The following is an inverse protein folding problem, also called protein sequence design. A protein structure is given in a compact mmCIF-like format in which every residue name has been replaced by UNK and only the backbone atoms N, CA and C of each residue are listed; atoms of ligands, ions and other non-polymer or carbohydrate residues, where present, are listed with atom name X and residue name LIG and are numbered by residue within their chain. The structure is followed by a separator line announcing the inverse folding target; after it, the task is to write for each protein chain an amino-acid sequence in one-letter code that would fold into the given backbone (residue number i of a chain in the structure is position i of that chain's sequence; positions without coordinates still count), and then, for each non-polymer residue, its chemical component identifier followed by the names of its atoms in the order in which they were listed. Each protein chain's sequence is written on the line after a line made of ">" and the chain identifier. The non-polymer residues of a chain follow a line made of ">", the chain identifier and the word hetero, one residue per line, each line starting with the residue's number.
data_IF_852716157451
#
_entry.id   IF_852716157451
#
_cell.length_a   1.000
_cell.length_b   1.000
_cell.length_c   1.000
_cell.angle_alpha   90.00
_cell.angle_beta   90.00
_cell.angle_gamma   90.00
#
_symmetry.space_group_name_H-M   'P 1'
#
loop_
_entity.id
_entity.type
_entity.pdbx_description
1 polymer ?
#
# COMPACT_ATOMS: atom_id res chain seq x y z
N UNK A 1 -21.30 7.11 -36.74
CA UNK A 1 -20.19 7.36 -35.70
C UNK A 1 -20.24 7.12 -34.10
N UNK A 2 -19.12 6.25 -33.78
CA UNK A 2 -19.52 6.03 -32.52
C UNK A 2 -19.03 4.73 -31.74
N UNK A 3 -17.33 5.16 -31.52
CA UNK A 3 -16.52 4.13 -30.88
C UNK A 3 -16.53 4.25 -29.70
N UNK A 4 -17.46 2.83 -28.83
CA UNK A 4 -17.37 3.40 -27.84
C UNK A 4 -15.82 2.61 -27.46
N UNK A 5 -15.21 3.19 -26.73
CA UNK A 5 -13.37 2.59 -26.24
C UNK A 5 -13.54 1.65 -25.32
N UNK A 6 -13.51 0.64 -26.01
CA UNK A 6 -13.56 -0.65 -24.97
C UNK A 6 -12.33 -0.27 -24.01
N UNK A 7 -12.10 -0.29 -22.90
CA UNK A 7 -11.62 -0.15 -22.11
C UNK A 7 -9.97 -1.41 -21.94
N UNK A 8 -9.10 -0.71 -22.99
CA UNK A 8 -7.91 -1.53 -22.75
C UNK A 8 -6.99 -1.51 -21.70
N UNK A 9 -6.97 -3.10 -20.93
CA UNK A 9 -6.80 -3.22 -20.03
C UNK A 9 -5.29 -3.61 -20.54
N UNK A 10 -4.45 -2.48 -20.68
CA UNK A 10 -2.74 -2.56 -20.74
C UNK A 10 -2.19 -1.84 -19.75
N UNK A 11 -0.78 -2.56 -18.87
CA UNK A 11 0.21 -1.57 -18.35
C UNK A 11 0.95 -1.00 -18.99
N UNK A 12 1.60 0.61 -18.03
CA UNK A 12 1.81 1.42 -18.49
C UNK A 12 3.13 0.68 -19.61
N UNK A 13 3.96 1.19 -19.79
CA UNK A 13 4.91 1.26 -20.53
C UNK A 13 5.85 0.57 -19.45
N UNK A 14 6.66 1.93 -18.68
CA UNK A 14 7.59 1.37 -17.75
C UNK A 14 7.21 0.92 -16.18
N UNK A 15 5.52 -0.25 -16.15
CA UNK A 15 5.35 -1.34 -15.59
C UNK A 15 5.68 -2.75 -16.19
N UNK A 16 5.40 -2.64 -17.44
CA UNK A 16 5.94 -3.76 -18.68
C UNK A 16 7.48 -3.72 -18.13
N UNK A 17 7.93 -2.87 -18.72
CA UNK A 17 9.73 -2.95 -18.67
C UNK A 17 10.21 -3.51 -17.21
N UNK A 18 9.44 -3.09 -16.25
CA UNK A 18 9.91 -3.28 -14.79
C UNK A 18 9.06 -4.15 -14.64
N UNK A 19 8.48 -5.05 -15.41
CA UNK A 19 8.15 -6.56 -15.07
C UNK A 19 8.93 -7.71 -15.60
N UNK A 20 9.67 -7.21 -16.42
CA UNK A 20 10.58 -7.88 -18.06
C UNK A 20 11.99 -7.71 -17.38
N UNK A 21 12.29 -7.06 -16.20
CA UNK A 21 13.53 -7.40 -15.50
C UNK A 21 13.39 -8.44 -14.33
N UNK A 22 12.13 -8.51 -13.74
CA UNK A 22 11.71 -9.46 -12.68
C UNK A 22 11.60 -10.84 -13.03
N UNK A 23 11.08 -10.94 -14.28
CA UNK A 23 10.36 -12.41 -15.07
C UNK A 23 10.71 -12.82 -16.24
N UNK A 24 11.60 -13.76 -16.50
CA UNK A 24 12.02 -14.45 -17.83
C UNK A 24 10.90 -14.57 -18.75
N UNK A 25 11.07 -13.86 -20.37
CA UNK A 25 10.29 -13.97 -21.21
C UNK A 25 10.65 -15.37 -21.39
N UNK A 26 9.25 -15.81 -21.38
CA UNK A 26 8.28 -17.50 -22.20
C UNK A 26 8.20 -17.30 -23.47
N UNK A 27 9.00 -17.55 -24.96
CA UNK A 27 8.39 -17.40 -25.82
C UNK A 27 7.20 -18.75 -25.99
N UNK A 28 5.99 -18.46 -26.86
CA UNK A 28 5.30 -19.91 -27.41
C UNK A 28 4.64 -19.31 -28.58
N UNK A 29 4.76 -20.54 -29.34
CA UNK A 29 4.20 -20.66 -30.43
C UNK A 29 2.43 -20.73 -30.19
N UNK A 30 2.27 -20.31 -31.91
CA UNK A 30 0.67 -20.82 -31.44
C UNK A 30 -0.02 -21.59 -30.89
N UNK A 31 0.73 -22.86 -31.30
CA UNK A 31 -0.10 -24.40 -30.92
C UNK A 31 0.25 -24.44 -29.64
N UNK A 32 1.00 -23.99 -29.06
CA UNK A 32 1.52 -24.23 -27.30
C UNK A 32 0.57 -23.30 -25.86
N UNK A 33 -0.05 -22.28 -26.78
CA UNK A 33 -0.76 -21.39 -25.96
C UNK A 33 -1.90 -22.24 -24.98
N UNK A 34 -2.13 -23.54 -25.06
CA UNK A 34 -2.66 -24.13 -24.13
C UNK A 34 -2.15 -25.18 -23.11
N UNK A 35 -0.95 -25.61 -23.37
CA UNK A 35 0.10 -26.10 -22.59
C UNK A 35 0.88 -25.14 -21.67
N UNK A 36 0.89 -24.10 -21.57
CA UNK A 36 1.30 -22.99 -20.58
C UNK A 36 0.87 -23.20 -19.34
N UNK A 37 1.96 -22.65 -18.21
CA UNK A 37 1.64 -23.01 -16.31
C UNK A 37 0.91 -21.78 -16.03
N UNK A 38 0.02 -22.70 -15.06
CA UNK A 38 -1.01 -21.72 -14.43
C UNK A 38 -0.04 -20.22 -14.22
N UNK A 39 -0.87 -19.33 -14.23
CA UNK A 39 -0.08 -17.72 -14.11
C UNK A 39 -1.19 -16.77 -14.80
N UNK A 40 -0.44 -15.58 -15.03
CA UNK A 40 -1.07 -14.17 -15.82
C UNK A 40 0.22 -14.17 -17.05
N UNK A 41 -0.30 -14.06 -17.90
CA UNK A 41 0.26 -13.64 -19.07
C UNK A 41 0.73 -12.62 -19.22
N UNK A 42 1.76 -11.46 -19.93
CA UNK A 42 1.45 -10.21 -20.30
C UNK A 42 2.13 -10.38 -21.52
N UNK A 43 1.73 -9.95 -22.65
CA UNK A 43 2.24 -10.16 -23.82
C UNK A 43 3.63 -8.89 -23.74
N UNK A 44 5.19 -9.58 -24.20
CA UNK A 44 6.14 -8.46 -24.23
C UNK A 44 5.81 -8.22 -25.83
N UNK A 45 5.79 -9.31 -26.68
CA UNK A 45 5.98 -8.85 -27.91
C UNK A 45 4.78 -9.83 -28.56
N UNK A 46 4.54 -9.82 -30.13
CA UNK A 46 3.44 -10.20 -30.84
C UNK A 46 2.09 -9.84 -30.62
N UNK A 47 1.09 -10.41 -30.94
CA UNK A 47 -0.13 -10.35 -30.91
C UNK A 47 -1.14 -11.53 -30.87
N UNK A 48 -2.03 -11.43 -29.70
CA UNK A 48 -3.00 -12.44 -29.41
C UNK A 48 -4.46 -12.05 -29.53
N UNK A 49 -5.17 -12.67 -29.95
CA UNK A 49 -6.24 -12.60 -30.04
C UNK A 49 -7.37 -13.39 -29.25
N UNK A 50 -8.14 -12.68 -28.33
CA UNK A 50 -8.98 -13.54 -27.60
C UNK A 50 -10.46 -13.41 -28.03
N UNK A 51 -10.94 -14.95 -27.87
CA UNK A 51 -12.39 -15.25 -28.66
C UNK A 51 -13.31 -15.03 -26.85
N UNK A 52 -14.01 -13.98 -26.97
CA UNK A 52 -15.33 -13.80 -26.10
C UNK A 52 -16.04 -14.43 -26.72
N UNK A 53 -17.25 -15.36 -25.99
CA UNK A 53 -18.37 -15.85 -26.89
C UNK A 53 -19.44 -14.80 -26.81
N UNK A 54 -19.86 -14.33 -28.47
CA UNK A 54 -20.45 -13.90 -29.40
C UNK A 54 -19.66 -12.74 -29.93
N UNK A 55 -18.96 -13.25 -31.25
CA UNK A 55 -18.62 -12.37 -32.35
C UNK A 55 -17.61 -11.26 -32.25
N UNK A 56 -17.35 -10.86 -31.09
CA UNK A 56 -16.02 -9.31 -30.77
C UNK A 56 -15.05 -10.57 -30.24
N UNK A 57 -13.62 -10.38 -31.60
CA UNK A 57 -12.16 -10.53 -31.39
C UNK A 57 -11.44 -9.30 -30.77
N UNK A 58 -11.05 -9.58 -29.14
CA UNK A 58 -10.31 -8.64 -28.53
C UNK A 58 -8.62 -8.61 -28.85
N UNK A 59 -7.78 -7.54 -29.17
CA UNK A 59 -6.85 -7.86 -29.71
C UNK A 59 -5.71 -7.53 -28.56
N UNK A 60 -5.04 -8.12 -28.02
CA UNK A 60 -3.72 -7.95 -26.99
C UNK A 60 -2.77 -7.96 -27.49
N UNK A 61 -1.94 -6.28 -27.40
CA UNK A 61 -0.63 -6.11 -27.85
C UNK A 61 0.10 -5.80 -26.61
N UNK A 62 1.31 -5.44 -26.77
CA UNK A 62 2.67 -5.18 -25.65
C UNK A 62 1.84 -4.92 -24.35
N UNK A 63 1.59 -5.24 -23.39
CA UNK A 63 1.58 -4.82 -22.31
C UNK A 63 0.06 -5.32 -21.58
N UNK A 64 -0.37 -5.64 -22.89
CA UNK A 64 -1.76 -6.44 -22.56
C UNK A 64 -1.55 -7.75 -21.68
N UNK A 65 -2.37 -8.05 -20.92
CA UNK A 65 -2.47 -9.60 -19.78
C UNK A 65 -3.63 -9.99 -20.36
N UNK A 66 -3.96 -11.35 -19.81
CA UNK A 66 -4.43 -12.39 -19.77
C UNK A 66 -4.56 -13.69 -18.48
N UNK A 67 -5.55 -14.28 -17.94
CA UNK A 67 -5.51 -15.31 -17.58
C UNK A 67 -5.45 -16.06 -17.84
N UNK A 68 -5.32 -17.99 -17.05
CA UNK A 68 -5.02 -18.51 -17.92
C UNK A 68 -6.34 -19.16 -18.34
N UNK A 69 -7.39 -19.05 -18.07
CA UNK A 69 -8.91 -19.38 -18.23
C UNK A 69 -9.41 -18.95 -19.79
N UNK A 70 -8.55 -17.16 -19.48
CA UNK A 70 -8.87 -16.60 -20.55
C UNK A 70 -8.54 -16.93 -22.28
N UNK A 71 -6.80 -17.45 -21.77
CA UNK A 71 -5.87 -18.23 -22.44
C UNK A 71 -6.51 -19.29 -23.36
N UNK A 72 -7.44 -20.30 -22.50
CA UNK A 72 -7.37 -21.36 -23.51
C UNK A 72 -8.26 -21.22 -24.95
N UNK A 73 -9.09 -19.57 -25.03
CA UNK A 73 -9.95 -19.35 -26.17
C UNK A 73 -9.36 -18.26 -26.85
N UNK A 74 -7.62 -18.15 -26.75
CA UNK A 74 -6.85 -17.03 -27.85
C UNK A 74 -5.98 -18.12 -28.66
N UNK A 75 -6.23 -17.15 -30.01
CA UNK A 75 -5.51 -17.43 -30.80
C UNK A 75 -4.01 -16.31 -31.09
N UNK A 76 -2.90 -16.52 -31.65
CA UNK A 76 -2.13 -15.78 -31.76
C UNK A 76 -1.82 -15.87 -33.52
N UNK A 77 -1.50 -15.03 -33.99
CA UNK A 77 -1.40 -14.82 -35.47
C UNK A 77 -0.07 -15.13 -35.78
N UNK A 78 0.96 -15.25 -34.83
CA UNK A 78 2.46 -15.80 -35.07
C UNK A 78 3.06 -15.99 -33.47
N UNK A 79 4.53 -16.07 -33.82
CA UNK A 79 5.10 -15.76 -32.26
C UNK A 79 4.77 -15.02 -31.57
N UNK A 80 4.55 -15.35 -30.43
CA UNK A 80 3.97 -14.52 -29.25
C UNK A 80 5.16 -14.59 -27.77
N UNK A 81 5.53 -13.72 -27.04
CA UNK A 81 6.07 -13.48 -26.10
C UNK A 81 5.89 -12.94 -25.16
N UNK A 82 5.92 -13.84 -23.70
CA UNK A 82 5.33 -13.68 -22.07
C UNK A 82 6.16 -13.18 -21.68
N UNK A 83 5.57 -12.00 -20.64
CA UNK A 83 5.81 -12.23 -18.95
C UNK A 83 5.08 -13.35 -18.19
N UNK A 84 5.46 -13.77 -17.57
CA UNK A 84 4.79 -15.22 -16.73
C UNK A 84 4.68 -14.55 -15.54
N UNK A 85 3.65 -14.28 -14.87
CA UNK A 85 3.74 -14.11 -13.44
C UNK A 85 2.97 -15.39 -13.13
N UNK A 86 3.20 -15.77 -11.93
CA UNK A 86 2.73 -17.20 -10.97
C UNK A 86 1.41 -16.34 -10.66
N UNK A 87 0.47 -17.38 -9.85
CA UNK A 87 -0.93 -16.95 -9.32
C UNK A 87 -0.21 -16.28 -8.25
N UNK A 88 0.78 -16.34 -7.55
CA UNK A 88 0.71 -15.26 -6.22
C UNK A 88 1.27 -13.90 -6.59
N UNK A 89 1.70 -13.89 -7.53
CA UNK A 89 2.53 -12.81 -8.47
C UNK A 89 1.18 -11.88 -8.86
N UNK A 90 0.66 -12.31 -9.64
CA UNK A 90 -0.79 -12.01 -10.72
C UNK A 90 -1.86 -10.65 -9.69
N UNK A 91 -1.54 -10.60 -8.73
CA UNK A 91 -1.60 -9.06 -7.82
C UNK A 91 -0.84 -7.80 -8.17
N UNK A 92 0.17 -8.40 -8.97
CA UNK A 92 1.40 -6.98 -9.12
C UNK A 92 0.77 -6.35 -10.21
N UNK A 93 -0.28 -6.58 -10.93
CA UNK A 93 -0.37 -5.95 -12.43
C UNK A 93 -2.12 -5.09 -12.03
N UNK A 94 -2.68 -4.86 -10.99
CA UNK A 94 -3.38 -4.52 -10.63
C UNK A 94 -2.76 -3.26 -10.30
N UNK A 95 -3.15 -2.24 -11.13
CA UNK A 95 -2.64 -0.38 -10.85
C UNK A 95 -3.54 -0.31 -9.20
N UNK A 96 -4.82 -0.98 -8.88
CA UNK A 96 -5.05 -0.55 -7.64
C UNK A 96 -4.17 -1.80 -6.22
N UNK A 97 -3.45 -1.96 -6.62
CA UNK A 97 -2.79 -2.92 -6.17
C UNK A 97 -2.82 -2.66 -4.62
N UNK A 98 -3.00 -1.57 -4.05
CA UNK A 98 -3.29 -0.87 -2.32
C UNK A 98 -5.01 -1.96 -1.87
N UNK A 99 -5.67 -1.66 -2.79
CA UNK A 99 -7.35 -2.00 -2.46
C UNK A 99 -8.03 -2.89 -2.99
N UNK A 100 -8.03 -3.72 -2.30
CA UNK A 100 -9.23 -5.05 -2.22
C UNK A 100 -10.61 -4.72 -2.77
N UNK A 101 -10.55 -5.46 -3.74
CA UNK A 101 -12.10 -4.84 -4.80
C UNK A 101 -13.12 -5.66 -3.99
N UNK A 102 -13.52 -4.38 -3.48
CA UNK A 102 -14.76 -5.09 -1.94
C UNK A 102 -15.24 -3.63 -1.32
N UNK A 103 -16.18 -2.80 -0.92
CA UNK A 103 -16.74 -1.95 -0.24
C UNK A 103 -15.80 -1.29 0.62
N UNK A 104 -14.77 0.02 -0.23
CA UNK A 104 -13.92 0.66 0.58
C UNK A 104 -14.59 1.62 1.85
N UNK A 105 -13.39 1.17 2.86
CA UNK A 105 -13.95 1.99 4.14
C UNK A 105 -13.36 3.32 3.93
N UNK A 106 -13.79 4.23 5.05
CA UNK A 106 -13.59 5.48 4.59
C UNK A 106 -12.31 5.64 4.32
N UNK A 107 -11.13 5.47 5.56
CA UNK A 107 -9.71 5.00 5.65
C UNK A 107 -8.98 4.67 3.84
N UNK A 108 -10.06 3.27 3.92
CA UNK A 108 -9.12 3.46 1.75
C UNK A 108 -9.84 4.49 0.48
N UNK A 109 -10.86 5.09 1.03
CA UNK A 109 -11.23 6.23 0.48
C UNK A 109 -10.35 7.37 0.97
N UNK A 110 -10.11 7.53 2.13
CA UNK A 110 -8.76 8.70 2.03
C UNK A 110 -7.50 8.66 1.40
N UNK A 111 -6.85 7.23 1.66
CA UNK A 111 -5.50 6.64 1.03
C UNK A 111 -6.01 6.49 -0.49
N UNK A 112 -6.92 6.60 -0.83
CA UNK A 112 -6.84 6.80 -2.58
C UNK A 112 -7.15 8.16 -3.18
N UNK A 113 -5.55 8.35 -3.31
CA UNK A 113 -5.01 9.60 -3.75
C UNK A 113 -4.96 9.53 -5.30
N UNK A 114 -6.19 10.88 -5.54
CA UNK A 114 -5.76 11.43 -7.22
C UNK A 114 -4.37 11.45 -8.26
N UNK A 115 -4.19 10.91 -8.61
CA UNK A 115 -2.78 11.39 -9.49
C UNK A 115 -3.26 12.24 -10.78
N UNK A 116 -1.91 13.76 -9.91
CA UNK A 116 -2.10 14.49 -10.89
C UNK A 116 -1.02 14.54 -11.91
N UNK A 117 0.22 14.42 -11.94
CA UNK A 117 1.18 14.01 -12.66
C UNK A 117 2.07 12.80 -12.52
N UNK A 118 3.00 13.03 -13.51
CA UNK A 118 4.15 11.67 -12.63
C UNK A 118 4.64 11.78 -11.41
N UNK A 119 4.47 10.94 -10.44
CA UNK A 119 5.07 11.11 -9.01
C UNK A 119 4.47 12.24 -8.30
N UNK A 120 3.37 12.96 -8.71
CA UNK A 120 2.30 13.78 -7.98
C UNK A 120 1.13 13.24 -8.13
N UNK A 121 0.38 13.25 -6.56
CA UNK A 121 -0.37 12.71 -6.49
C UNK A 121 -1.14 14.24 -5.40
N UNK A 122 -2.87 13.94 -5.55
CA UNK A 122 -3.32 14.89 -4.84
C UNK A 122 -4.07 13.92 -3.52
N UNK A 123 -4.13 14.23 -2.23
CA UNK A 123 -5.45 13.66 -1.28
C UNK A 123 -6.29 14.61 -0.53
N UNK A 124 -7.30 14.39 -0.11
CA UNK A 124 -8.43 15.11 0.71
C UNK A 124 -8.24 14.22 2.46
N UNK A 125 -8.83 15.41 3.30
CA UNK A 125 -8.89 15.34 4.52
C UNK A 125 -10.51 14.83 4.65
N UNK A 126 -10.79 13.96 5.56
CA UNK A 126 -12.33 14.28 5.98
C UNK A 126 -12.76 15.23 6.79
N UNK A 127 -13.29 16.23 6.97
CA UNK A 127 -13.46 16.94 8.38
C UNK A 127 -13.81 16.07 9.79
N UNK A 128 -15.09 15.08 9.19
CA UNK A 128 -15.81 14.68 10.18
C UNK A 128 -15.39 13.11 10.80
N UNK A 129 -14.39 12.88 10.15
CA UNK A 129 -13.69 11.33 10.60
C UNK A 129 -12.81 11.45 11.63
N UNK A 130 -11.99 12.73 11.86
CA UNK A 130 -11.26 12.62 13.30
C UNK A 130 -11.74 13.76 13.71
N UNK A 131 -12.15 14.31 14.90
CA UNK A 131 -12.50 15.66 15.56
C UNK A 131 -11.57 16.31 16.10
N UNK A 132 -10.15 16.45 15.56
CA UNK A 132 -8.92 17.08 15.70
C UNK A 132 -8.93 18.45 14.81
N UNK A 133 -8.43 19.33 15.43
CA UNK A 133 -8.56 20.60 14.63
C UNK A 133 -7.78 20.80 13.10
N UNK A 134 -6.55 19.93 13.21
CA UNK A 134 -5.81 20.04 12.24
C UNK A 134 -5.90 18.57 11.75
N UNK A 135 -5.70 18.75 10.22
CA UNK A 135 -5.00 17.38 9.62
C UNK A 135 -4.44 16.23 10.98
N UNK A 136 -4.85 14.99 10.68
CA UNK A 136 -4.09 13.76 11.84
C UNK A 136 -3.14 14.12 11.08
N UNK A 137 -2.00 13.13 12.06
CA UNK A 137 -0.63 12.93 11.76
C UNK A 137 -0.70 11.59 11.04
N UNK A 138 -1.21 10.60 11.45
CA UNK A 138 -1.65 9.28 10.71
C UNK A 138 -2.38 9.50 9.39
N UNK A 139 -2.69 10.93 8.74
CA UNK A 139 -3.40 10.76 7.13
C UNK A 139 -2.41 11.09 6.49
N UNK A 140 -1.43 12.09 7.17
CA UNK A 140 -0.22 12.51 6.17
C UNK A 140 1.35 10.97 5.97
N UNK A 141 1.15 10.70 7.01
CA UNK A 141 2.12 9.30 6.69
C UNK A 141 1.38 8.69 5.66
N UNK A 142 0.34 8.05 6.42
CA UNK A 142 -0.64 6.91 5.82
C UNK A 142 -0.82 7.74 3.58
N UNK A 143 -1.16 8.66 3.37
CA UNK A 143 -1.41 9.19 2.43
C UNK A 143 0.12 9.71 1.37
N UNK A 144 1.28 10.00 2.24
CA UNK A 144 2.30 10.10 1.48
C UNK A 144 2.94 8.41 1.09
N UNK A 145 3.10 8.02 2.73
CA UNK A 145 3.76 6.35 1.98
C UNK A 145 2.64 6.15 0.92
N UNK A 146 1.24 6.05 0.33
CA UNK A 146 0.25 5.42 -0.76
C UNK A 146 1.02 5.95 -1.49
N UNK A 147 1.88 7.69 -1.95
CA UNK A 147 2.20 8.18 -2.96
C UNK A 147 3.49 7.47 -3.41
N UNK A 148 3.76 7.54 -2.38
CA UNK A 148 5.85 6.61 -2.61
C UNK A 148 5.35 5.28 -3.11
N UNK A 149 4.52 4.41 -2.66
CA UNK A 149 4.15 3.05 -2.98
C UNK A 149 3.70 2.97 -4.43
N UNK A 150 2.91 3.93 -5.09
CA UNK A 150 2.55 4.54 -6.19
C UNK A 150 3.47 4.43 -7.58
N UNK A 151 4.55 4.83 -6.75
CA UNK A 151 5.72 5.09 -7.25
C UNK A 151 6.85 4.24 -7.72
N UNK A 152 6.59 3.07 -6.93
CA UNK A 152 7.85 2.19 -6.83
C UNK A 152 7.14 1.01 -7.96
N UNK A 153 8.21 0.17 -8.08
CA UNK A 153 8.20 -1.28 -8.79
C UNK A 153 7.08 -2.05 -7.81
N UNK A 154 6.20 -2.59 -7.88
CA UNK A 154 5.23 -2.94 -7.44
C UNK A 154 5.68 -4.79 -6.68
N UNK A 155 7.24 -5.48 -6.95
CA UNK A 155 7.60 -6.11 -6.36
C UNK A 155 8.44 -5.94 -5.19
N UNK A 156 8.68 -4.37 -4.48
CA UNK A 156 8.89 -3.64 -3.74
C UNK A 156 8.32 -3.20 -2.18
N UNK A 157 8.46 -4.26 -1.41
CA UNK A 157 7.68 -3.86 -0.53
C UNK A 157 8.27 -2.98 0.61
N UNK A 158 7.73 -2.08 1.23
CA UNK A 158 7.83 -0.79 2.07
C UNK A 158 8.60 -1.54 3.26
N UNK A 159 9.74 -1.20 3.91
CA UNK A 159 10.19 -1.78 5.16
C UNK A 159 10.90 -1.04 6.02
N UNK A 160 11.00 0.48 5.81
CA UNK A 160 10.78 1.18 6.52
C UNK A 160 10.61 2.90 6.35
N UNK A 161 10.17 3.39 6.93
CA UNK A 161 9.89 5.10 6.85
C UNK A 161 10.59 6.57 8.00
N UNK A 162 10.37 7.34 7.45
CA UNK A 162 11.06 8.12 8.63
C UNK A 162 10.22 9.48 7.94
N UNK A 163 9.70 10.17 9.03
CA UNK A 163 8.74 12.05 8.43
C UNK A 163 9.17 12.56 9.75
N UNK A 164 8.91 13.81 9.05
CA UNK A 164 8.35 14.83 10.14
C UNK A 164 7.51 15.78 9.61
N UNK A 165 6.53 16.23 10.74
CA UNK A 165 5.35 16.91 10.33
C UNK A 165 5.60 18.77 10.99
N UNK A 166 6.02 19.51 10.06
CA UNK A 166 6.91 20.63 9.97
C UNK A 166 5.67 21.77 9.94
N UNK A 167 4.48 22.32 9.65
CA UNK A 167 3.50 22.51 9.84
C UNK A 167 1.86 21.78 10.43
N UNK A 168 1.03 22.48 10.98
CA UNK A 168 -0.34 21.90 11.27
C UNK A 168 -0.94 22.11 10.05
N UNK A 169 -1.65 21.07 9.29
CA UNK A 169 -2.01 21.10 8.09
C UNK A 169 -3.78 21.44 8.31
N UNK A 170 -4.25 21.96 7.34
CA UNK A 170 -5.73 22.69 7.49
C UNK A 170 -6.54 21.19 6.35
N UNK A 171 -7.71 21.37 7.05
CA UNK A 171 -8.78 20.04 6.59
C UNK A 171 -9.68 20.19 5.01
N UNK A 172 -9.37 21.39 5.25
CA UNK A 172 -10.53 22.05 3.98
C UNK A 172 -9.21 22.51 2.99
N UNK A 173 -8.54 22.25 2.73
CA UNK A 173 -7.33 22.07 1.82
C UNK A 173 -6.52 21.07 1.22
N UNK A 174 -7.18 20.59 0.11
CA UNK A 174 -6.22 19.27 -0.67
C UNK A 174 -5.11 19.58 -0.12
N UNK A 175 -4.23 18.51 -0.43
CA UNK A 175 -2.53 18.17 -0.31
C UNK A 175 -2.00 17.59 -1.07
N UNK A 176 -1.05 18.03 -1.69
CA UNK A 176 -0.11 17.91 -2.98
C UNK A 176 1.12 17.24 -2.49
N UNK A 177 1.36 16.11 -2.30
CA UNK A 177 2.27 15.14 -2.40
C UNK A 177 3.28 15.04 -3.55
N UNK A 178 4.30 15.55 -3.54
CA UNK A 178 5.37 15.03 -4.55
C UNK A 178 6.79 14.27 -4.17
N UNK A 179 6.72 13.26 -5.28
CA UNK A 179 7.96 11.97 -5.13
C UNK A 179 8.77 12.38 -5.71
N UNK A 180 9.73 12.55 -4.90
CA UNK A 180 11.65 12.52 -5.66
C UNK A 180 11.70 10.94 -5.59
N UNK A 181 12.27 10.50 -6.71
CA UNK A 181 13.14 9.08 -7.01
C UNK A 181 14.72 9.08 -6.22
N UNK A 182 14.68 8.96 -5.59
CA UNK A 182 16.56 8.80 -4.55
C UNK A 182 17.19 7.87 -5.44
N UNK A 183 16.34 6.79 -5.44
CA UNK A 183 17.32 5.55 -5.81
C UNK A 183 15.72 3.99 -6.32
N UNK A 184 16.65 3.72 -7.43
CA UNK A 184 15.57 2.65 -7.73
C UNK A 184 17.04 1.35 -8.14
N UNK A 185 17.49 0.92 -7.32
CA UNK A 185 18.70 -0.49 -7.16
C UNK A 185 17.66 -1.83 -7.48
N UNK A 186 18.43 -2.63 -7.84
CA UNK A 186 17.79 -4.29 -7.64
C UNK A 186 17.37 -4.42 -6.45
N UNK A 187 17.89 -4.46 -5.64
CA UNK A 187 16.91 -5.00 -4.23
C UNK A 187 16.56 -4.09 -3.53
N UNK A 188 16.72 -2.53 -3.75
CA UNK A 188 16.21 -1.42 -2.88
C UNK A 188 15.63 -0.41 -3.49
N UNK A 189 14.57 -0.04 -3.23
CA UNK A 189 14.06 1.65 -3.80
C UNK A 189 13.67 2.58 -2.84
N UNK A 190 14.48 3.73 -2.84
CA UNK A 190 14.33 4.87 -1.87
C UNK A 190 13.66 5.82 -2.60
N UNK A 191 12.60 6.21 -1.69
CA UNK A 191 11.30 8.05 -2.11
C UNK A 191 11.95 8.81 -1.23
N UNK A 192 11.95 9.95 -1.52
CA UNK A 192 11.59 11.13 -0.59
C UNK A 192 10.17 12.00 -1.21
N UNK A 193 9.15 12.11 -0.23
CA UNK A 193 8.15 12.70 -0.39
C UNK A 193 7.93 13.83 0.26
N UNK A 194 7.25 15.07 -0.35
CA UNK A 194 7.41 16.33 -0.05
C UNK A 194 5.77 16.53 -0.14
N UNK A 195 4.94 17.13 0.94
CA UNK A 195 3.54 16.82 1.22
C UNK A 195 3.25 18.54 1.44
N UNK A 196 2.24 19.02 0.62
CA UNK A 196 2.62 20.55 0.01
C UNK A 196 1.03 20.95 0.53
N UNK A 197 0.37 22.45 1.33
CA UNK A 197 -0.51 22.88 1.26
C UNK A 197 -0.35 24.32 0.88
N UNK A 198 -0.73 25.61 -0.09
CA UNK A 198 -0.61 26.42 -0.28
C UNK A 198 0.63 26.63 -0.75
N UNK A 199 1.57 26.24 -1.50
CA UNK A 199 3.50 26.15 -1.76
C UNK A 199 3.91 26.23 -0.66
N UNK A 200 3.32 25.78 0.91
CA UNK A 200 4.26 25.62 1.88
C UNK A 200 4.38 23.82 2.04
N UNK A 201 5.50 23.77 2.78
CA UNK A 201 5.64 21.87 2.87
C UNK A 201 5.22 21.73 4.25
N UNK A 202 4.38 20.95 4.36
CA UNK A 202 3.92 20.67 5.68
C UNK A 202 4.14 19.77 6.52
N UNK A 203 4.73 18.83 5.54
CA UNK A 203 5.21 17.45 6.25
C UNK A 203 6.18 16.61 5.13
N UNK A 204 7.50 16.01 5.71
CA UNK A 204 8.57 15.62 4.77
C UNK A 204 8.93 14.06 5.32
N UNK A 205 9.05 12.92 4.07
CA UNK A 205 9.07 11.47 4.47
C UNK A 205 10.07 11.08 3.85
N UNK A 206 11.13 10.28 3.86
CA UNK A 206 11.62 8.84 3.31
C UNK A 206 11.47 8.07 3.42
N UNK A 207 10.68 7.34 2.71
CA UNK A 207 10.45 5.37 2.28
C UNK A 207 11.24 4.36 1.72
N UNK A 208 12.33 3.79 2.58
CA UNK A 208 13.10 2.75 1.54
C UNK A 208 11.86 0.82 1.62
N UNK A 209 12.25 0.80 0.16
CA UNK A 209 11.33 -0.54 0.08
C UNK A 209 12.77 -1.85 -0.28
N UNK A 210 11.98 -2.79 -0.61
CA UNK A 210 12.93 -3.80 -0.55
C UNK A 210 12.13 -4.59 -1.43
N UNK A 211 12.65 -5.84 -2.25
CA UNK A 211 12.19 -6.54 -2.82
C UNK A 211 12.27 -7.99 -2.01
N UNK A 212 11.19 -8.59 -2.17
CA UNK A 212 10.97 -9.54 -1.26
C UNK A 212 11.96 -10.62 -1.17
N UNK A 213 12.70 -11.21 -0.70
CA UNK A 213 13.90 -12.33 -0.18
C UNK A 213 13.98 -12.83 0.92
N UNK A 214 14.19 -14.57 0.73
CA UNK A 214 14.23 -15.03 2.05
C UNK A 214 15.75 -14.42 2.30
N UNK A 215 15.74 -15.36 4.06
CA UNK A 215 17.04 -14.99 4.98
C UNK A 215 17.10 -14.92 6.26
N UNK A 216 17.78 -15.28 6.86
CA UNK A 216 17.42 -15.31 8.10
C UNK A 216 16.53 -14.91 9.15
N UNK A 217 15.84 -15.50 10.37
CA UNK A 217 14.75 -15.49 10.58
C UNK A 217 15.21 -15.02 12.16
N UNK A 218 14.35 -14.20 13.22
CA UNK A 218 14.13 -14.16 14.85
C UNK A 218 13.41 -12.88 15.28
N UNK A 219 12.61 -13.29 16.00
CA UNK A 219 11.73 -12.58 16.44
C UNK A 219 12.07 -12.65 18.29
N UNK A 220 11.90 -11.33 18.60
CA UNK A 220 11.10 -11.56 20.51
C UNK A 220 10.21 -11.76 20.05
N UNK A 221 9.69 -12.83 21.29
CA UNK A 221 8.33 -13.39 21.67
C UNK A 221 7.21 -12.26 22.05
N UNK A 222 6.02 -12.71 21.66
CA UNK A 222 4.83 -11.96 21.72
C UNK A 222 4.50 -11.91 23.19
N UNK A 223 4.18 -10.80 23.49
CA UNK A 223 4.09 -10.36 25.46
C UNK A 223 2.15 -10.74 25.63
N UNK A 224 2.49 -11.76 26.71
CA UNK A 224 1.12 -12.61 26.79
C UNK A 224 0.08 -11.34 27.05
N UNK A 225 -0.69 -10.54 26.49
CA UNK A 225 -2.01 -10.01 26.95
C UNK A 225 -3.19 -10.21 26.85
N UNK A 226 -4.06 -10.85 27.78
CA UNK A 226 -5.80 -10.75 27.41
C UNK A 226 -6.20 -10.41 25.82
N UNK A 227 -6.77 -11.04 25.14
CA UNK A 227 -7.54 -11.00 24.14
C UNK A 227 -7.89 -9.92 24.51
N UNK A 228 -8.27 -8.70 23.62
CA UNK A 228 -9.14 -7.76 23.48
C UNK A 228 -10.32 -7.76 23.57
N UNK A 229 -11.38 -7.17 24.34
CA UNK A 229 -13.00 -7.48 25.33
C UNK A 229 -13.46 -6.66 23.51
N UNK A 230 -13.22 -5.82 23.24
CA UNK A 230 -13.17 -5.25 21.57
C UNK A 230 -12.83 -4.51 21.25
N UNK A 231 -12.67 -4.02 20.01
CA UNK A 231 -11.78 -3.06 19.36
C UNK A 231 -12.44 -1.14 19.74
N UNK A 232 -11.78 -0.35 20.33
CA UNK A 232 -12.27 0.80 20.89
C UNK A 232 -12.47 1.10 19.16
N UNK A 233 -13.60 1.97 19.09
CA UNK A 233 -14.45 2.37 17.29
C UNK A 233 -13.30 3.08 16.69
N UNK A 234 -12.28 3.18 17.21
CA UNK A 234 -11.27 4.31 16.32
C UNK A 234 -10.75 3.51 15.69
N UNK A 235 -10.15 1.85 15.79
CA UNK A 235 -9.89 1.10 15.90
C UNK A 235 -11.20 -0.13 15.10
N UNK A 236 -12.37 0.03 14.89
CA UNK A 236 -12.66 -1.10 14.42
C UNK A 236 -12.82 -0.79 12.70
N UNK A 237 -11.89 0.03 12.14
CA UNK A 237 -11.32 -0.18 10.70
C UNK A 237 -10.97 -1.10 10.49
N UNK A 238 -9.55 -1.41 11.13
CA UNK A 238 -8.58 -2.48 11.02
C UNK A 238 -9.36 -4.01 11.07
N UNK A 239 -10.76 -4.25 12.00
CA UNK A 239 -11.51 -5.46 12.13
C UNK A 239 -12.08 -5.86 10.70
N UNK A 240 -12.14 -5.25 9.12
CA UNK A 240 -11.85 -5.77 8.28
C UNK A 240 -10.65 -6.23 7.73
N UNK A 241 -9.59 -6.18 8.66
CA UNK A 241 -8.37 -7.07 7.91
C UNK A 241 -8.03 -8.25 8.72
N UNK A 242 -8.84 -8.68 9.55
CA UNK A 242 -8.58 -9.67 10.38
C UNK A 242 -8.53 -11.10 9.76
N UNK A 243 -7.66 -12.29 9.74
CA UNK A 243 -7.71 -13.37 9.00
C UNK A 243 -6.95 -13.34 8.24
N UNK A 244 -7.46 -13.87 6.70
CA UNK A 244 -6.70 -14.15 5.62
C UNK A 244 -5.99 -12.71 4.60
N UNK A 245 -7.29 -11.74 4.66
CA UNK A 245 -7.07 -10.10 3.99
C UNK A 245 -5.99 -9.01 5.14
N UNK A 246 -4.68 -9.39 4.43
CA UNK A 246 -3.89 -8.38 5.02
C UNK A 246 -4.00 -6.69 4.72
N UNK A 247 -4.00 -5.80 5.87
CA UNK A 247 -4.14 -4.69 5.60
C UNK A 247 -2.93 -4.29 4.79
N UNK A 248 -3.38 -3.51 3.73
CA UNK A 248 -1.97 -2.54 2.75
C UNK A 248 -0.87 -1.80 4.14
N UNK A 249 0.28 -1.28 3.97
CA UNK A 249 1.37 -0.74 4.86
C UNK A 249 0.76 0.77 4.74
N UNK A 250 0.09 1.51 3.92
CA UNK A 250 -0.06 3.02 4.16
C UNK A 250 -1.42 2.77 5.14
N UNK A 251 -2.28 2.00 5.48
CA UNK A 251 -3.62 1.54 6.19
C UNK A 251 -3.15 1.71 8.15
N UNK A 252 -1.40 0.89 7.90
CA UNK A 252 -0.59 0.28 8.98
C UNK A 252 0.05 1.41 9.21
N UNK A 253 0.45 2.19 8.69
CA UNK A 253 0.91 3.55 8.77
C UNK A 253 0.07 4.89 9.15
N UNK A 254 -0.73 4.62 8.86
CA UNK A 254 -2.36 5.27 9.51
C UNK A 254 -2.19 5.41 10.57
N UNK A 255 -2.84 3.82 10.96
CA UNK A 255 -2.65 3.64 12.23
C UNK A 255 -1.90 3.65 13.41
N UNK A 256 -0.78 3.60 12.59
CA UNK A 256 0.85 3.51 13.53
C UNK A 256 0.61 4.92 14.59
N UNK A 257 0.29 5.91 14.15
CA UNK A 257 -0.32 7.20 14.37
C UNK A 257 -1.24 7.64 15.18
N UNK A 258 -1.64 6.26 15.57
CA UNK A 258 -2.60 6.46 17.14
C UNK A 258 -1.96 6.25 18.26
N UNK A 259 -2.48 6.72 19.16
CA UNK A 259 -2.05 6.24 20.48
C UNK A 259 -0.48 6.05 21.17
N UNK A 260 0.31 6.36 19.94
CA UNK A 260 1.54 6.33 20.70
C UNK A 260 2.10 7.82 21.30
N UNK A 261 1.03 8.28 20.91
CA UNK A 261 1.86 9.45 22.08
C UNK A 261 1.09 9.64 23.15
N UNK A 262 -0.22 9.17 23.44
CA UNK A 262 -0.80 8.86 24.88
C UNK A 262 0.13 7.63 25.69
N UNK A 263 0.95 6.91 25.39
CA UNK A 263 1.62 5.92 26.40
C UNK A 263 3.02 7.29 26.70
N UNK A 264 3.19 8.18 26.09
CA UNK A 264 4.49 8.92 26.82
C UNK A 264 3.60 10.53 27.23
N UNK A 265 2.30 10.85 28.00
CA UNK A 265 2.03 11.04 28.45
C UNK A 265 1.13 10.59 29.59
N UNK A 266 0.94 9.11 30.13
CA UNK A 266 0.45 8.54 31.39
C UNK A 266 1.42 9.02 32.08
N UNK A 267 2.42 8.54 32.44
CA UNK A 267 3.14 8.98 33.73
C UNK A 267 3.08 10.14 34.23
N UNK A 268 2.88 11.15 33.10
CA UNK A 268 2.59 12.39 34.09
C UNK A 268 0.87 12.76 34.83
N UNK A 269 0.02 12.02 34.49
CA UNK A 269 -1.33 11.82 34.64
C UNK A 269 -2.06 12.58 33.55
N UNK A 270 -1.86 12.56 32.26
CA UNK A 270 -2.02 13.05 30.93
C UNK A 270 -2.93 11.47 30.40
N UNK A 271 -3.96 11.52 30.17
CA UNK A 271 -4.77 10.52 29.43
C UNK A 271 -5.59 11.64 28.72
N UNK A 272 -5.72 10.80 27.12
CA UNK A 272 -6.67 11.57 26.12
C UNK A 272 -8.13 11.55 26.56
N UNK A 273 -8.59 12.29 26.25
CA UNK A 273 -10.26 12.39 26.36
C UNK A 273 -10.83 11.03 25.71
N UNK A 274 -12.03 10.59 25.47
CA UNK A 274 -12.89 9.70 24.54
C UNK A 274 -12.36 9.89 23.24
N UNK A 275 -12.42 11.08 22.76
CA UNK A 275 -12.47 11.69 21.37
C UNK A 275 -10.66 11.03 20.86
N UNK A 276 -9.70 11.25 21.96
CA UNK A 276 -8.41 11.39 21.98
C UNK A 276 -8.04 12.21 21.93
N UNK A 277 -8.09 13.54 21.81
CA UNK A 277 -8.01 15.04 22.11
C UNK A 277 -7.35 14.73 23.49
N UNK A 278 -6.77 15.98 24.23
CA UNK A 278 -6.02 16.62 24.98
C UNK A 278 -6.26 17.67 25.10
N UNK A 279 -7.74 17.79 26.30
CA UNK A 279 -7.68 19.40 26.45
C UNK A 279 -6.79 20.53 27.34
N UNK A 280 -6.07 19.84 28.33
CA UNK A 280 -5.28 20.56 29.39
C UNK A 280 -3.52 20.90 28.70
N UNK A 281 -3.44 20.31 27.76
CA UNK A 281 -2.07 19.66 27.13
C UNK A 281 -2.27 19.93 25.73
N UNK A 282 -1.10 20.59 25.17
CA UNK A 282 -1.23 21.21 23.52
C UNK A 282 0.09 20.07 23.56
N UNK A 283 -0.37 18.66 22.12
CA UNK A 283 0.64 17.93 22.19
C UNK A 283 1.04 18.04 20.89
N UNK A 284 1.83 18.06 19.77
CA UNK A 284 2.18 17.85 18.41
C UNK A 284 3.01 16.52 18.42
N UNK A 285 3.21 15.77 16.91
CA UNK A 285 4.06 14.87 17.01
C UNK A 285 4.95 15.57 16.25
N UNK A 286 6.55 15.45 16.17
CA UNK A 286 7.76 15.91 15.58
C UNK A 286 8.08 15.16 14.19
N UNK A 287 7.79 13.82 14.66
CA UNK A 287 8.85 12.91 13.74
C UNK A 287 7.63 11.83 13.88
N UNK A 288 7.86 10.77 12.62
CA UNK A 288 7.21 9.49 12.96
C UNK A 288 8.54 8.29 11.96
N UNK A 289 8.67 7.82 12.74
CA UNK A 289 9.97 6.75 12.32
C UNK A 289 8.85 5.17 12.44
N UNK A 290 8.84 4.23 11.41
CA UNK A 290 8.33 3.15 11.33
C UNK A 290 8.80 2.10 10.61
N UNK A 291 9.37 1.12 11.06
CA UNK A 291 9.94 -0.38 10.44
C UNK A 291 9.17 -1.45 10.58
N UNK A 292 8.40 -1.91 9.30
CA UNK A 292 7.90 -3.32 8.74
C UNK A 292 8.42 -4.34 8.56
N UNK A 293 8.87 -5.74 9.55
CA UNK A 293 9.71 -7.01 9.78
C UNK A 293 8.77 -7.51 8.33
N UNK A 294 9.74 -8.39 8.23
CA UNK A 294 9.62 -9.19 7.01
C UNK A 294 8.23 -10.32 7.43
N UNK A 295 7.34 -9.94 6.64
CA UNK A 295 6.33 -11.02 6.53
C UNK A 295 6.42 -12.62 6.90
N UNK A 296 6.08 -12.86 8.12
CA UNK A 296 6.34 -14.14 8.92
C UNK A 296 5.05 -15.08 8.42
N UNK A 297 5.34 -17.03 8.62
CA UNK A 297 4.69 -17.81 9.17
C UNK A 297 4.77 -17.61 10.86
N UNK A 298 4.00 -17.86 11.50
CA UNK A 298 4.26 -17.75 13.03
C UNK A 298 3.29 -18.96 13.16
N UNK A 299 3.72 -20.01 14.19
CA UNK A 299 3.12 -20.78 14.70
C UNK A 299 1.46 -19.91 15.97
N UNK A 300 0.61 -19.92 15.32
CA UNK A 300 -0.46 -19.08 16.09
C UNK A 300 -0.63 -20.03 17.82
N UNK A 301 0.37 -20.28 18.73
CA UNK A 301 -0.46 -20.56 20.15
C UNK A 301 -0.96 -19.67 20.65
N UNK A 302 -2.17 -19.86 20.71
CA UNK A 302 -2.88 -19.45 21.90
C UNK A 302 -2.43 -20.80 22.94
N UNK A 303 -2.57 -20.53 24.23
CA UNK A 303 -2.24 -21.36 25.09
C UNK A 303 -2.93 -22.65 24.86
N UNK A 304 -2.63 -23.69 24.11
CA UNK A 304 -3.43 -24.85 23.89
C UNK A 304 -4.14 -25.13 22.97
N UNK A 305 -3.25 -25.14 21.06
CA UNK A 305 -4.09 -25.51 20.29
C UNK A 305 -3.11 -25.74 19.21
N UNK A 306 -3.07 -26.37 18.49
CA UNK A 306 -1.73 -26.11 17.23
C UNK A 306 -2.84 -26.38 15.57
N UNK A 307 -2.76 -24.89 16.02
CA UNK A 307 -3.31 -23.78 14.27
C UNK A 307 -2.06 -23.15 13.60
N UNK A 308 -1.84 -23.27 12.65
CA UNK A 308 -1.10 -22.12 11.89
C UNK A 308 -1.63 -21.40 10.86
N UNK A 309 -1.61 -20.01 11.79
CA UNK A 309 -1.97 -18.70 10.82
C UNK A 309 -0.63 -17.71 10.26
N UNK A 310 -0.45 -17.14 9.16
CA UNK A 310 0.50 -16.16 9.70
C UNK A 310 0.41 -14.77 10.11
N UNK A 311 0.53 -15.07 11.37
CA UNK A 311 0.21 -13.27 12.37
C UNK A 311 1.20 -12.94 11.42
N UNK A 312 0.99 -11.08 11.48
CA UNK A 312 1.68 -10.11 11.05
C UNK A 312 2.27 -9.46 12.04
N UNK A 313 3.35 -9.32 12.18
CA UNK A 313 3.82 -8.50 13.73
C UNK A 313 3.41 -6.92 13.56
N UNK A 314 3.41 -6.67 14.79
CA UNK A 314 3.19 -5.08 14.93
C UNK A 314 4.69 -4.39 14.19
N UNK A 315 4.44 -3.43 14.26
CA UNK A 315 5.64 -2.67 13.38
C UNK A 315 6.42 -1.83 14.58
N UNK A 316 7.82 -1.99 14.15
CA UNK A 316 8.27 -1.21 15.25
C UNK A 316 8.24 0.33 15.08
N UNK A 317 8.12 1.06 16.12
CA UNK A 317 7.58 2.53 15.69
C UNK A 317 8.67 3.28 17.09
N UNK A 318 8.88 4.23 16.11
CA UNK A 318 9.91 5.49 17.36
C UNK A 318 8.88 6.96 16.67
N UNK A 319 8.88 7.44 17.89
CA UNK A 319 8.15 9.13 17.94
C UNK A 319 8.70 9.72 19.01
N UNK A 320 9.17 11.37 18.47
CA UNK A 320 9.18 12.29 19.10
C UNK A 320 8.28 13.39 19.16
N UNK A 321 8.05 14.04 20.24
CA UNK A 321 7.13 14.98 20.16
C UNK A 321 7.29 16.11 21.30
N UNK A 322 6.82 17.20 20.84
CA UNK A 322 7.00 18.67 21.59
C UNK A 322 5.54 18.44 22.66
N UNK A 323 5.99 18.70 23.86
CA UNK A 323 5.28 19.16 25.20
C UNK A 323 4.91 20.18 25.36
N UNK A 324 4.16 20.80 24.97
CA UNK A 324 3.83 22.55 25.31
C UNK A 324 2.93 22.89 26.76
N UNK A 325 3.42 22.69 27.62
CA UNK A 325 2.80 22.89 29.08
C UNK A 325 2.13 24.24 29.20
N UNK A 326 0.74 25.00 28.81
CA UNK A 326 0.57 26.15 28.97
C UNK A 326 -0.29 26.13 30.45
N UNK A 327 0.02 26.75 31.71
CA UNK A 327 -0.58 26.42 32.85
C UNK A 327 -1.73 27.34 32.69
N UNK A 328 -2.52 26.94 33.15
CA UNK A 328 -4.08 27.64 32.83
C UNK A 328 -3.92 28.95 33.79
#
# INVERSE_FOLDING_TARGET
>A
MGRESLCRKQLPITAIERLALAVQPKECLPLELSNLPRGVYIVWSGELALGTGNSSVKILSRGGFVTQEELQGATASGKVVFLVLNSADAALIHTKHIWTPGGTSVIEKLLQLEKVEIDVYRGFSNPNLVEFKQIFGGQLVGQALAAASKSVNPFFLVHSLHSYFLFPGDKSIPIIYRVQRIRDGYNFANRSVSAFQSDQIIFTMTASFRRGESGAEHQLPVPCVPPPEEPKERFRMIKRYTGKNKPPFCILAYASDWIFLESALRPHGWTSGPTGIFTDIKVLSMDHSWRVPVPHQVPSTPCGEQSFTPLYQPPKLTKVFILNITPA
#
